data_IF_140061314391
#
_entry.id   IF_140061314391
#
_cell.length_a   1.000
_cell.length_b   1.000
_cell.length_c   1.000
_cell.angle_alpha   90.00
_cell.angle_beta   90.00
_cell.angle_gamma   90.00
#
_symmetry.space_group_name_H-M   'P 1'
#
loop_
_entity.id
_entity.type
_entity.pdbx_description
1 polymer ?
#
# COMPACT_ATOMS: atom_id res chain seq x y z
N UNK A 1 9.23 -70.90 29.65
CA UNK A 1 8.46 -70.18 28.69
C UNK A 1 6.85 -70.33 29.59
N UNK A 2 6.24 -69.09 29.64
CA UNK A 2 6.04 -68.20 28.56
C UNK A 2 6.10 -66.85 29.55
N UNK A 3 6.43 -66.00 28.88
CA UNK A 3 6.20 -64.34 29.21
C UNK A 3 4.46 -63.86 28.60
N UNK A 4 3.66 -62.90 30.21
CA UNK A 4 2.41 -62.08 29.64
C UNK A 4 2.95 -60.60 30.05
N UNK A 5 3.07 -59.76 28.86
CA UNK A 5 3.62 -58.21 28.79
C UNK A 5 2.20 -57.38 29.61
N UNK A 6 2.87 -56.78 30.38
CA UNK A 6 2.25 -55.85 31.19
C UNK A 6 2.42 -54.46 30.39
N UNK A 7 1.23 -54.01 29.63
CA UNK A 7 0.72 -52.57 29.17
C UNK A 7 0.38 -51.30 30.00
N UNK A 8 1.27 -50.66 29.80
CA UNK A 8 0.98 -49.34 30.49
C UNK A 8 1.56 -47.89 29.86
N UNK A 9 1.51 -47.83 28.18
CA UNK A 9 1.65 -46.86 27.92
C UNK A 9 0.99 -45.71 27.92
N UNK A 10 1.64 -44.22 28.47
CA UNK A 10 0.67 -43.01 28.42
C UNK A 10 1.48 -41.98 28.21
N UNK A 11 2.52 -41.47 27.41
CA UNK A 11 3.15 -40.67 26.84
C UNK A 11 1.99 -39.63 25.74
N UNK A 12 1.45 -38.72 26.78
CA UNK A 12 0.59 -38.06 26.15
C UNK A 12 0.92 -36.76 26.70
N UNK A 13 1.06 -35.41 25.40
CA UNK A 13 0.77 -34.40 25.55
C UNK A 13 1.77 -33.37 25.94
N UNK A 14 2.51 -32.81 25.53
CA UNK A 14 2.40 -31.19 25.80
C UNK A 14 3.76 -30.61 24.43
N UNK A 15 3.08 -30.24 23.03
CA UNK A 15 3.87 -28.87 22.92
C UNK A 15 2.80 -28.58 21.74
N UNK A 16 1.76 -27.71 22.13
CA UNK A 16 1.21 -26.71 21.43
C UNK A 16 2.13 -26.10 20.62
N UNK A 17 2.25 -26.27 19.16
CA UNK A 17 2.99 -25.53 18.35
C UNK A 17 2.49 -24.36 18.43
N UNK A 18 3.09 -22.71 18.64
CA UNK A 18 2.23 -21.59 18.13
C UNK A 18 2.35 -21.61 16.78
N UNK A 19 1.20 -21.81 16.50
CA UNK A 19 0.39 -21.18 15.14
C UNK A 19 0.50 -19.44 15.27
N UNK A 20 1.02 -19.06 15.10
CA UNK A 20 2.08 -17.30 14.64
C UNK A 20 1.71 -17.18 13.80
N UNK A 21 0.42 -17.62 12.78
CA UNK A 21 -0.36 -17.31 11.25
C UNK A 21 -0.31 -15.62 11.12
N UNK A 22 1.09 -14.98 11.21
CA UNK A 22 0.76 -13.36 10.73
C UNK A 22 0.21 -13.29 9.49
N UNK A 23 -1.42 -13.49 9.11
CA UNK A 23 -1.73 -13.59 7.55
C UNK A 23 -1.72 -12.39 7.76
N UNK A 24 -0.61 -11.79 6.44
CA UNK A 24 -0.91 -10.55 6.05
C UNK A 24 -1.87 -10.51 4.84
N UNK A 25 -2.47 -9.01 5.22
CA UNK A 25 -3.74 -9.21 3.93
C UNK A 25 -3.19 -9.41 2.59
N UNK A 26 -3.34 -9.77 1.42
CA UNK A 26 -3.07 -9.95 -0.04
C UNK A 26 -2.92 -8.82 -0.42
N UNK A 27 -3.82 -7.92 -0.05
CA UNK A 27 -4.02 -6.90 -0.80
C UNK A 27 -4.48 -5.46 0.59
N UNK A 28 -3.74 -4.84 0.81
CA UNK A 28 -3.97 -3.54 2.07
C UNK A 28 -4.99 -2.58 1.23
N UNK A 29 -5.77 -2.07 1.67
CA UNK A 29 -7.11 -0.92 1.17
C UNK A 29 -6.82 0.92 1.26
N UNK A 30 -6.31 1.21 0.15
CA UNK A 30 -6.09 2.60 -0.01
C UNK A 30 -7.06 3.46 0.44
N UNK A 31 -7.89 3.29 0.50
CA UNK A 31 -9.26 3.73 0.89
C UNK A 31 -9.15 4.66 2.37
N UNK A 32 -9.59 5.96 2.25
CA UNK A 32 -9.12 6.81 3.08
C UNK A 32 -8.46 7.82 2.96
N UNK A 33 -8.04 8.86 3.72
CA UNK A 33 -7.24 9.99 3.82
C UNK A 33 -5.69 9.87 4.12
N UNK A 34 -4.76 9.94 3.61
CA UNK A 34 -3.55 9.59 3.71
C UNK A 34 -2.42 11.23 3.03
N UNK A 35 -1.72 11.62 4.28
CA UNK A 35 -0.82 13.16 4.44
C UNK A 35 0.39 12.64 4.34
N UNK A 36 1.47 13.51 3.79
CA UNK A 36 3.05 13.39 3.65
C UNK A 36 3.20 14.12 4.15
N UNK A 37 4.74 14.17 4.61
CA UNK A 37 6.10 15.59 5.30
C UNK A 37 5.54 16.79 4.32
N UNK A 38 5.51 16.90 3.12
CA UNK A 38 5.76 17.77 2.26
C UNK A 38 4.00 18.47 2.07
N UNK A 39 3.38 18.41 3.43
CA UNK A 39 2.16 19.34 3.08
C UNK A 39 1.14 18.69 2.31
N UNK A 40 0.82 17.41 1.51
CA UNK A 40 0.36 16.41 -0.05
C UNK A 40 -0.70 15.71 1.07
N UNK A 41 -1.54 15.52 0.59
CA UNK A 41 -3.17 14.96 1.17
C UNK A 41 -3.58 13.74 -0.24
N UNK A 42 -4.01 12.99 0.12
CA UNK A 42 -4.26 11.92 -1.07
C UNK A 42 -5.72 11.28 -0.16
N UNK A 43 -6.86 11.50 -0.64
CA UNK A 43 -7.94 11.12 -0.11
C UNK A 43 -8.67 10.41 -1.24
N UNK A 44 -8.65 9.20 -1.18
CA UNK A 44 -9.17 8.04 -2.32
C UNK A 44 -10.16 7.50 -1.75
N UNK A 45 -10.90 7.49 -2.57
CA UNK A 45 -12.60 7.51 -2.47
C UNK A 45 -13.01 6.17 -3.35
N UNK A 46 -14.27 5.33 -3.01
CA UNK A 46 -14.50 4.07 -3.73
C UNK A 46 -14.51 4.63 -5.07
N UNK A 47 -14.92 3.75 -5.99
CA UNK A 47 -14.87 3.57 -7.74
C UNK A 47 -13.44 4.51 -8.18
N UNK A 48 -12.28 3.92 -7.64
CA UNK A 48 -11.65 4.55 -8.56
C UNK A 48 -11.38 6.53 -8.44
N UNK A 49 -11.38 6.65 -7.49
CA UNK A 49 -11.59 8.41 -7.45
C UNK A 49 -10.72 8.65 -6.40
N UNK A 50 -9.75 9.61 -6.64
CA UNK A 50 -9.45 10.54 -5.61
C UNK A 50 -9.22 11.85 -5.81
N UNK A 51 -9.22 12.53 -4.33
CA UNK A 51 -8.46 14.11 -4.12
C UNK A 51 -6.69 14.19 -4.09
N UNK A 52 -5.91 15.05 -4.72
CA UNK A 52 -4.94 14.99 -4.27
C UNK A 52 -5.14 16.63 -4.17
N UNK A 53 -5.07 16.94 -2.61
CA UNK A 53 -4.63 18.20 -2.10
C UNK A 53 -2.89 18.68 -1.90
N UNK A 54 -2.94 19.73 -2.26
CA UNK A 54 -1.05 20.07 -1.94
C UNK A 54 -1.15 21.71 -1.28
N UNK A 55 -0.70 21.22 -0.11
CA UNK A 55 -0.78 22.63 0.72
C UNK A 55 0.26 23.69 0.47
N UNK A 56 -0.29 24.70 -0.22
CA UNK A 56 0.47 26.20 -0.23
C UNK A 56 0.42 27.35 0.90
N UNK A 57 0.98 27.12 2.04
CA UNK A 57 0.71 28.52 2.87
C UNK A 57 -0.45 27.70 3.85
N UNK A 58 -1.64 28.51 3.96
CA UNK A 58 -2.46 28.33 4.99
C UNK A 58 -3.94 27.80 3.78
N UNK A 59 -3.49 27.79 2.56
CA UNK A 59 -4.29 27.16 1.40
C UNK A 59 -4.25 26.04 1.14
N UNK A 60 -4.95 25.31 0.59
CA UNK A 60 -5.01 24.22 -0.64
C UNK A 60 -5.24 23.97 -2.09
N UNK A 61 -4.46 23.41 -2.62
CA UNK A 61 -5.14 23.62 -4.21
C UNK A 61 -5.59 22.05 -4.03
N UNK A 62 -6.92 21.79 -4.55
CA UNK A 62 -7.43 20.36 -5.06
C UNK A 62 -7.56 19.82 -6.30
N UNK A 63 -6.84 18.88 -6.17
CA UNK A 63 -6.84 18.10 -7.49
C UNK A 63 -7.61 16.89 -7.78
N UNK A 64 -9.01 17.23 -8.51
CA UNK A 64 -9.68 15.59 -8.43
C UNK A 64 -8.79 14.56 -9.40
N UNK A 65 -8.54 13.37 -8.73
CA UNK A 65 -8.37 12.67 -10.00
C UNK A 65 -8.59 11.31 -10.30
N UNK A 66 -8.42 10.62 -10.80
CA UNK A 66 -8.98 9.06 -10.84
C UNK A 66 -7.59 8.39 -10.19
N UNK A 67 -8.07 6.88 -9.90
CA UNK A 67 -6.76 5.90 -9.36
C UNK A 67 -7.11 4.81 -10.01
N UNK A 68 -5.73 4.00 -10.07
CA UNK A 68 -6.07 2.50 -10.71
C UNK A 68 -4.58 1.81 -9.80
N UNK A 69 -5.00 1.04 -8.68
CA UNK A 69 -4.53 0.33 -7.38
C UNK A 69 -4.71 -1.47 -7.73
N UNK A 70 -3.40 -1.80 -8.62
CA UNK A 70 -2.91 -3.27 -8.34
C UNK A 70 -2.45 -3.76 -7.71
N UNK A 71 -2.73 -4.34 -6.21
CA UNK A 71 -1.79 -5.30 -5.37
C UNK A 71 -1.35 -6.16 -5.53
N UNK A 72 -1.70 -7.35 -6.39
CA UNK A 72 -1.03 -8.42 -7.13
C UNK A 72 0.66 -8.33 -7.94
N UNK A 73 0.71 -7.38 -7.74
CA UNK A 73 2.31 -7.11 -7.93
C UNK A 73 3.47 -6.71 -6.90
N UNK A 74 4.46 -6.79 -6.84
CA UNK A 74 5.49 -6.82 -6.12
C UNK A 74 6.64 -5.34 -6.63
N UNK A 75 6.31 -4.12 -6.49
CA UNK A 75 6.00 -3.55 -5.42
C UNK A 75 4.58 -3.50 -5.77
N UNK A 76 3.21 -2.82 -5.02
CA UNK A 76 2.02 -2.92 -5.79
C UNK A 76 2.20 -1.55 -6.97
N UNK A 77 1.07 -2.10 -7.68
CA UNK A 77 0.75 -0.28 -8.65
C UNK A 77 -0.02 0.23 -8.15
N UNK A 78 0.31 1.58 -8.26
CA UNK A 78 -0.75 3.20 -8.27
C UNK A 78 -0.55 3.92 -9.27
N UNK A 79 -1.72 4.09 -10.22
CA UNK A 79 -1.82 5.19 -10.68
C UNK A 79 -2.51 6.17 -10.98
N UNK A 80 -2.34 7.58 -11.15
CA UNK A 80 -2.92 8.62 -10.88
C UNK A 80 -3.22 9.15 -11.60
N UNK A 81 -4.13 9.56 -12.60
CA UNK A 81 -4.56 10.72 -14.04
C UNK A 81 -5.79 11.26 -13.68
N UNK A 82 -6.20 11.95 -15.08
CA UNK A 82 -7.39 12.54 -15.18
C UNK A 82 -6.94 13.96 -14.12
N UNK A 83 -6.01 14.41 -14.83
CA UNK A 83 -5.81 15.72 -14.01
C UNK A 83 -5.89 16.58 -15.26
N UNK A 84 -7.41 17.60 -14.56
CA UNK A 84 -7.48 18.73 -14.98
C UNK A 84 -6.59 20.38 -14.96
N UNK A 85 -5.85 20.41 -14.28
CA UNK A 85 -5.16 21.22 -14.01
C UNK A 85 -3.46 21.28 -13.81
N UNK A 86 -2.30 22.21 -13.76
CA UNK A 86 -1.21 21.89 -13.71
C UNK A 86 -0.32 21.46 -14.62
N UNK A 87 0.91 21.08 -14.08
CA UNK A 87 2.05 20.48 -15.27
C UNK A 87 1.87 18.79 -15.69
N UNK A 88 0.98 18.31 -14.94
CA UNK A 88 0.08 16.83 -15.14
C UNK A 88 -0.71 16.77 -16.24
N UNK A 89 -1.34 17.88 -16.76
CA UNK A 89 -2.47 17.83 -17.82
C UNK A 89 -1.97 16.84 -18.74
N UNK A 90 -2.90 15.61 -18.66
CA UNK A 90 -3.12 14.87 -20.09
C UNK A 90 -1.36 13.73 -19.71
N UNK A 91 -1.29 13.00 -18.38
CA UNK A 91 -0.07 12.35 -17.93
C UNK A 91 -1.05 11.61 -16.86
N UNK A 92 -0.37 10.04 -16.90
CA UNK A 92 -0.48 9.65 -15.79
C UNK A 92 0.77 9.82 -15.25
N UNK A 93 0.69 9.64 -13.45
CA UNK A 93 1.44 9.40 -12.47
C UNK A 93 1.56 8.14 -12.20
N UNK A 94 2.58 7.30 -12.87
CA UNK A 94 2.86 5.76 -13.11
C UNK A 94 3.69 5.39 -11.82
N UNK A 95 2.86 4.97 -10.56
CA UNK A 95 3.81 4.62 -9.19
C UNK A 95 3.31 3.36 -8.85
N UNK A 96 4.73 2.86 -8.31
CA UNK A 96 4.58 1.98 -7.17
C UNK A 96 4.55 2.21 -5.57
N UNK A 97 3.89 1.22 -5.14
CA UNK A 97 3.58 1.86 -3.76
C UNK A 97 3.75 0.70 -2.95
N UNK A 98 4.56 0.36 -1.65
CA UNK A 98 5.29 -0.53 -0.88
C UNK A 98 4.41 -0.19 0.45
N UNK A 99 3.32 -1.52 1.58
CA UNK A 99 2.85 -1.15 2.50
C UNK A 99 4.04 -1.20 3.32
N UNK A 100 4.37 -0.45 4.97
CA UNK A 100 5.40 -0.67 6.06
C UNK A 100 4.51 -0.82 7.10
N UNK A 101 3.05 -0.58 7.35
CA UNK A 101 1.94 -1.10 8.26
C UNK A 101 0.86 -1.22 7.11
N UNK A 102 -0.70 -1.02 7.78
CA UNK A 102 -1.89 -0.81 7.77
C UNK A 102 -1.70 0.73 7.40
N UNK A 103 -1.15 1.47 8.07
CA UNK A 103 -1.40 3.18 8.21
C UNK A 103 -0.30 3.33 7.42
N UNK A 104 0.30 3.35 6.95
CA UNK A 104 2.10 3.69 6.43
C UNK A 104 1.99 2.99 5.34
N UNK A 105 2.16 4.32 4.30
CA UNK A 105 2.90 3.07 2.82
C UNK A 105 4.04 4.20 2.12
N UNK A 106 4.98 3.63 1.36
CA UNK A 106 5.22 4.83 0.57
C UNK A 106 5.37 5.01 -0.81
N UNK A 107 5.52 5.68 -1.90
CA UNK A 107 5.57 6.01 -3.32
C UNK A 107 6.00 6.61 -4.23
N UNK A 108 6.31 6.23 -5.26
CA UNK A 108 7.49 6.70 -5.72
C UNK A 108 6.70 7.03 -7.01
N UNK A 109 6.29 7.55 -8.16
CA UNK A 109 5.93 7.34 -9.18
C UNK A 109 6.56 8.72 -10.35
N UNK A 110 6.23 8.46 -11.63
CA UNK A 110 6.76 9.09 -12.44
C UNK A 110 5.62 9.54 -13.32
N UNK A 111 5.75 10.73 -14.19
CA UNK A 111 4.87 11.43 -14.96
C UNK A 111 4.71 10.98 -16.36
N UNK A 112 3.83 10.13 -16.97
CA UNK A 112 4.01 9.63 -18.54
C UNK A 112 2.48 9.96 -18.98
N UNK A 113 3.36 8.90 -20.79
CA UNK A 113 1.83 8.75 -21.04
C UNK A 113 1.96 7.28 -21.91
N UNK A 114 2.53 6.85 -21.13
CA UNK A 114 2.39 5.39 -21.14
C UNK A 114 3.29 4.26 -19.76
N UNK A 115 3.20 3.10 -19.62
CA UNK A 115 3.36 2.75 -18.36
C UNK A 115 5.07 2.43 -18.30
N UNK A 116 5.74 2.25 -18.92
CA UNK A 116 7.30 2.08 -19.34
C UNK A 116 7.72 3.07 -18.89
N UNK A 117 7.14 4.26 -17.99
CA UNK A 117 8.03 5.07 -17.24
C UNK A 117 8.14 4.70 -15.98
N UNK A 118 6.96 4.15 -15.54
CA UNK A 118 6.91 3.62 -14.06
C UNK A 118 8.42 3.16 -13.51
N UNK A 119 8.38 3.41 -12.24
CA UNK A 119 9.59 3.34 -11.54
C UNK A 119 9.35 1.90 -11.05
N UNK A 120 11.13 0.74 -11.36
CA UNK A 120 11.15 -0.60 -11.30
C UNK A 120 11.76 -0.56 -9.47
N UNK A 121 12.19 0.40 -8.93
CA UNK A 121 12.76 0.29 -7.71
C UNK A 121 12.14 1.67 -7.18
N UNK A 122 11.88 1.57 -6.27
CA UNK A 122 12.01 2.85 -5.04
C UNK A 122 13.50 4.17 -5.27
N UNK A 123 13.59 5.14 -5.62
CA UNK A 123 14.48 6.08 -5.85
C UNK A 123 14.23 6.89 -3.86
N UNK A 124 14.81 7.04 -3.04
CA UNK A 124 15.62 7.61 -1.64
C UNK A 124 14.98 8.92 -2.07
N UNK A 125 15.32 9.80 -3.56
CA UNK A 125 15.09 11.63 -3.60
C UNK A 125 13.77 11.63 -4.02
N UNK A 126 13.21 10.64 -4.38
CA UNK A 126 11.64 10.92 -4.84
C UNK A 126 10.49 10.67 -4.24
N UNK A 127 10.64 9.30 -3.55
CA UNK A 127 9.92 8.49 -2.68
C UNK A 127 9.11 9.26 -1.72
N UNK A 128 8.31 9.71 -1.75
CA UNK A 128 7.38 10.04 -0.80
C UNK A 128 6.62 8.77 0.18
N UNK A 129 6.34 9.21 1.63
CA UNK A 129 5.88 8.38 2.70
C UNK A 129 4.40 9.31 3.13
N UNK A 130 3.50 8.35 3.04
CA UNK A 130 2.08 8.67 3.44
C UNK A 130 1.69 7.85 4.68
N UNK A 131 0.79 8.69 5.37
CA UNK A 131 0.43 8.59 6.89
C UNK A 131 -1.28 8.21 7.20
N UNK A 132 -2.10 7.50 7.43
CA UNK A 132 -3.16 7.43 7.34
C UNK A 132 -3.15 8.60 8.72
N UNK A 133 -4.78 9.27 7.89
CA UNK A 133 -5.47 10.69 8.75
C UNK A 133 -6.73 9.56 9.91
N UNK A 134 -6.01 9.96 11.33
CA UNK A 134 -7.47 9.31 11.75
C UNK A 134 -8.68 9.75 11.94
#
# INVERSE_FOLDING_TARGET
MNQLSTHLTLFGGVVLLFFSCSSQPDCYDLAGRWTNREGQILEFQPGGKALWLIQFGSQFDTFPVLYNYTCKQKPAHLDLNGFQAGPLVGKTLFGIIEWMSDSTFRLDAEPGTSPEVRPTTFNVEQTQRYYREK
#
